data_IF_332185998218
#
_entry.id   IF_332185998218
#
_cell.length_a   1.000
_cell.length_b   1.000
_cell.length_c   1.000
_cell.angle_alpha   90.00
_cell.angle_beta   90.00
_cell.angle_gamma   90.00
#
_symmetry.space_group_name_H-M   'P 1'
#
loop_
_entity.id
_entity.type
_entity.pdbx_description
1 polymer ?
#
# COMPACT_ATOMS: atom_id res chain seq x y z
N UNK A 1 -28.14 22.64 22.45
CA UNK A 1 -26.68 21.90 22.31
C UNK A 1 -26.40 20.57 21.79
N UNK A 2 -26.56 20.90 20.08
CA UNK A 2 -26.54 19.38 19.27
C UNK A 2 -25.43 19.09 19.17
N UNK A 3 -25.25 17.75 20.16
CA UNK A 3 -23.59 16.85 20.10
C UNK A 3 -23.24 16.79 18.42
N UNK A 4 -21.81 17.29 18.48
CA UNK A 4 -21.02 17.17 16.92
C UNK A 4 -20.87 15.51 16.98
N UNK A 5 -21.32 14.90 16.53
CA UNK A 5 -21.11 13.04 16.16
C UNK A 5 -20.28 12.77 15.07
N UNK A 6 -19.65 13.41 15.14
CA UNK A 6 -17.98 13.35 14.26
C UNK A 6 -17.46 12.04 14.80
N UNK A 7 -17.84 11.27 13.21
CA UNK A 7 -17.36 9.35 13.19
C UNK A 7 -16.08 9.38 12.86
N UNK A 8 -15.21 9.18 14.15
CA UNK A 8 -13.63 9.11 14.10
C UNK A 8 -13.08 7.37 13.75
N UNK A 9 -13.68 7.23 12.51
CA UNK A 9 -13.37 5.77 12.20
C UNK A 9 -12.55 6.22 10.62
N UNK A 10 -11.21 5.61 10.96
CA UNK A 10 -9.77 5.38 10.19
C UNK A 10 -9.59 4.12 9.83
N UNK A 11 -9.80 3.69 9.02
CA UNK A 11 -9.77 2.30 8.15
C UNK A 11 -8.03 2.20 8.31
N UNK A 12 -7.10 2.09 8.60
CA UNK A 12 -5.62 1.58 8.30
C UNK A 12 -5.49 0.88 6.95
N UNK A 13 -5.41 1.19 6.01
CA UNK A 13 -5.20 0.63 4.31
C UNK A 13 -3.99 -0.04 4.65
N UNK A 14 -3.40 -0.77 5.22
CA UNK A 14 -1.77 -1.40 4.99
C UNK A 14 -1.76 -1.83 3.81
N UNK A 15 -0.79 -1.18 3.26
CA UNK A 15 -0.03 -1.36 1.91
C UNK A 15 0.58 -2.84 1.56
N UNK A 16 -0.14 -3.42 1.72
CA UNK A 16 1.12 -4.63 1.15
C UNK A 16 1.70 -4.03 0.05
N UNK A 17 2.65 -3.23 -0.06
CA UNK A 17 3.60 -2.86 -0.64
C UNK A 17 5.29 -3.08 -0.30
N UNK A 18 5.57 -3.70 -0.85
CA UNK A 18 7.39 -4.45 -0.46
C UNK A 18 8.35 -3.45 -2.09
N UNK A 19 9.20 -2.89 -1.48
CA UNK A 19 10.07 -3.12 -2.56
C UNK A 19 11.39 -4.05 -2.06
N UNK A 20 11.72 -4.76 -3.27
CA UNK A 20 12.88 -5.40 -3.06
C UNK A 20 13.94 -5.21 -4.43
N UNK A 21 15.23 -5.35 -4.25
CA UNK A 21 16.22 -5.34 -4.71
C UNK A 21 16.98 -6.82 -5.25
N UNK A 22 16.83 -7.08 -6.71
CA UNK A 22 17.01 -8.34 -6.61
C UNK A 22 18.58 -8.37 -8.16
N UNK A 23 19.74 -8.90 -7.62
CA UNK A 23 21.15 -8.69 -8.62
C UNK A 23 20.94 -9.57 -9.59
N UNK A 24 20.53 -9.15 -10.51
CA UNK A 24 20.28 -10.00 -12.33
C UNK A 24 21.87 -10.35 -12.89
N UNK A 25 22.46 -12.03 -12.56
CA UNK A 25 23.58 -11.96 -13.01
C UNK A 25 23.68 -11.97 -14.48
N UNK A 26 22.54 -12.50 -14.98
CA UNK A 26 22.91 -12.44 -16.78
C UNK A 26 22.56 -10.75 -17.09
N UNK A 27 21.85 -9.56 -16.56
CA UNK A 27 22.38 -8.36 -16.95
C UNK A 27 22.98 -7.52 -16.35
N UNK A 28 24.45 -8.36 -15.66
CA UNK A 28 25.04 -7.89 -14.60
C UNK A 28 24.53 -6.24 -14.02
N UNK A 29 23.31 -6.57 -13.29
CA UNK A 29 22.57 -5.08 -13.00
C UNK A 29 22.03 -5.44 -11.90
N UNK A 30 21.83 -4.39 -10.73
CA UNK A 30 20.50 -4.41 -9.72
C UNK A 30 19.16 -4.20 -10.20
N UNK A 31 18.02 -4.68 -10.19
CA UNK A 31 16.62 -4.62 -10.56
C UNK A 31 15.98 -4.37 -9.28
N UNK A 32 15.08 -2.96 -9.56
CA UNK A 32 14.54 -2.87 -8.44
C UNK A 32 12.81 -3.03 -8.92
N UNK A 33 12.28 -3.76 -8.44
CA UNK A 33 11.05 -4.13 -7.85
C UNK A 33 9.89 -4.00 -6.75
N UNK A 34 9.32 -3.02 -7.20
CA UNK A 34 7.83 -2.43 -6.49
C UNK A 34 6.97 -3.44 -6.91
N UNK A 35 6.42 -4.29 -5.51
CA UNK A 35 5.21 -4.70 -5.61
C UNK A 35 3.74 -3.99 -4.81
N UNK A 36 2.85 -3.56 -5.73
CA UNK A 36 1.61 -2.81 -4.97
C UNK A 36 0.58 -3.87 -5.12
N UNK A 37 -0.06 -3.79 -3.61
CA UNK A 37 -1.56 -4.59 -4.17
C UNK A 37 -2.61 -3.82 -4.07
N UNK A 38 -3.27 -3.79 -5.21
CA UNK A 38 -4.49 -2.95 -5.64
C UNK A 38 -5.90 -3.28 -4.78
N UNK A 39 -5.30 -2.79 -3.61
CA UNK A 39 -6.76 -3.37 -2.52
C UNK A 39 -7.98 -1.65 -2.65
N UNK A 40 -9.03 -1.78 -4.02
CA UNK A 40 -9.82 -1.39 -4.36
C UNK A 40 -10.62 -1.53 -2.85
N UNK A 41 -10.90 -0.24 -2.17
CA UNK A 41 -12.16 -0.69 -0.95
C UNK A 41 -13.79 0.00 -1.95
N UNK A 42 -14.14 -0.68 -1.59
CA UNK A 42 -15.44 -0.70 -2.50
C UNK A 42 -16.17 -0.06 -0.95
N UNK A 43 -16.36 1.59 -1.04
CA UNK A 43 -16.97 2.39 0.04
C UNK A 43 -18.85 1.78 -0.61
N UNK A 44 -19.24 0.95 -0.34
CA UNK A 44 -21.28 1.17 -0.54
C UNK A 44 -21.73 1.85 -0.09
#
# INVERSE_FOLDING_TARGET
MATLNTLHHFIVIGCNAYDEYTFVPWLNKTVYRRTVDLSRVCLQ
#
